data_IF_171321362405
#
_entry.id   IF_171321362405
#
_cell.length_a   1.000
_cell.length_b   1.000
_cell.length_c   1.000
_cell.angle_alpha   90.00
_cell.angle_beta   90.00
_cell.angle_gamma   90.00
#
_symmetry.space_group_name_H-M   'P 1'
#
loop_
_entity.id
_entity.type
_entity.pdbx_description
1 polymer ?
#
# COMPACT_ATOMS: atom_id res chain seq x y z
N UNK A 1 -6.31 15.81 6.68
CA UNK A 1 -4.88 15.79 5.88
C UNK A 1 -5.03 16.74 4.60
N UNK A 2 -5.44 16.24 3.67
CA UNK A 2 -5.91 16.58 2.58
C UNK A 2 -6.05 18.01 2.13
N UNK A 3 -6.76 18.62 3.04
CA UNK A 3 -6.98 20.49 3.22
C UNK A 3 -5.72 21.00 3.37
N UNK A 4 -5.16 20.06 4.63
CA UNK A 4 -3.53 20.74 5.03
C UNK A 4 -2.55 21.55 4.09
N UNK A 5 -2.44 20.17 2.98
CA UNK A 5 -2.08 20.13 1.27
C UNK A 5 -1.86 21.79 0.85
N UNK A 6 -3.47 21.80 0.57
CA UNK A 6 -3.64 22.28 0.34
C UNK A 6 -3.17 24.32 0.34
N UNK A 7 -3.21 23.89 1.74
CA UNK A 7 -3.72 25.54 2.89
C UNK A 7 -1.76 25.91 2.92
N UNK A 8 -1.00 24.91 2.62
CA UNK A 8 0.76 25.06 2.47
C UNK A 8 1.30 25.29 3.86
N UNK A 9 0.44 24.83 4.73
CA UNK A 9 1.29 24.24 6.37
C UNK A 9 2.34 23.12 5.80
N UNK A 10 3.56 23.66 6.70
CA UNK A 10 4.62 22.75 6.43
C UNK A 10 4.47 22.48 8.29
N UNK A 11 4.21 21.28 8.75
CA UNK A 11 4.27 20.73 10.19
C UNK A 11 5.49 20.82 10.75
N UNK A 12 5.71 20.71 11.50
CA UNK A 12 7.14 20.85 12.68
C UNK A 12 7.28 19.45 13.21
N UNK A 13 6.23 18.89 12.97
CA UNK A 13 6.82 16.86 12.92
C UNK A 13 6.94 16.55 11.74
N UNK A 14 8.46 15.94 11.39
CA UNK A 14 8.67 15.28 10.25
C UNK A 14 7.42 14.32 10.08
N UNK A 15 7.46 13.06 10.33
CA UNK A 15 6.54 11.84 9.76
C UNK A 15 5.06 12.78 9.35
N UNK A 16 4.46 14.01 10.16
CA UNK A 16 3.31 14.64 9.04
C UNK A 16 3.53 15.35 8.29
N UNK A 17 4.68 15.63 7.83
CA UNK A 17 5.21 16.50 6.82
C UNK A 17 5.47 15.34 5.76
N UNK A 18 5.83 14.16 5.94
CA UNK A 18 6.36 13.22 4.75
C UNK A 18 4.97 12.82 4.21
N UNK A 19 4.50 12.84 5.36
CA UNK A 19 2.42 12.22 4.77
C UNK A 19 1.49 12.73 3.86
N UNK A 20 1.90 14.44 4.04
CA UNK A 20 1.60 15.44 3.08
C UNK A 20 2.18 15.15 1.80
N UNK A 21 3.50 14.88 1.92
CA UNK A 21 4.23 14.95 0.74
C UNK A 21 4.34 14.01 0.11
N UNK A 22 3.15 12.86 0.63
CA UNK A 22 3.05 11.38 0.12
C UNK A 22 2.10 11.52 -0.44
N UNK A 23 0.79 12.19 -0.22
CA UNK A 23 -0.15 12.47 -0.41
C UNK A 23 -0.46 13.71 -1.75
N UNK A 24 0.56 14.66 -1.65
CA UNK A 24 0.71 15.62 -2.67
C UNK A 24 1.08 14.79 -4.07
N UNK A 25 1.88 14.01 -3.57
CA UNK A 25 3.00 13.20 -4.52
C UNK A 25 1.82 12.25 -5.82
N UNK A 26 1.01 11.28 -4.45
CA UNK A 26 0.11 10.85 -5.41
C UNK A 26 -1.10 11.45 -6.12
N UNK A 27 -1.18 12.52 -5.72
CA UNK A 27 -2.17 13.22 -5.93
C UNK A 27 -1.87 13.87 -7.65
N UNK A 28 -0.30 14.38 -7.83
CA UNK A 28 0.40 14.50 -8.99
C UNK A 28 0.60 13.42 -9.71
N UNK A 29 0.42 12.83 -9.59
CA UNK A 29 0.90 11.79 -10.38
C UNK A 29 -0.52 10.98 -11.05
N UNK A 30 -1.50 10.88 -10.20
CA UNK A 30 -3.23 10.70 -11.13
C UNK A 30 -4.08 11.61 -11.65
N UNK A 31 -3.01 12.80 -11.10
CA UNK A 31 -4.15 13.82 -12.32
C UNK A 31 -3.38 14.49 -12.94
N UNK A 32 -1.89 14.27 -13.54
CA UNK A 32 -1.34 15.71 -14.06
C UNK A 32 -0.22 14.15 -15.14
N UNK A 33 -1.52 13.67 -16.06
CA UNK A 33 -0.70 13.31 -17.16
C UNK A 33 0.27 12.75 -17.71
N UNK A 34 1.16 11.61 -17.07
CA UNK A 34 2.42 11.27 -16.76
C UNK A 34 3.55 12.39 -16.06
N UNK A 35 3.24 13.48 -15.02
CA UNK A 35 4.31 14.02 -13.78
C UNK A 35 4.66 13.24 -13.13
N UNK A 36 5.28 11.75 -13.42
CA UNK A 36 5.82 10.93 -12.62
C UNK A 36 6.95 11.86 -12.23
N UNK A 37 7.60 12.24 -12.68
CA UNK A 37 9.26 12.61 -12.04
C UNK A 37 8.98 13.61 -10.96
N UNK A 38 7.80 14.45 -11.47
CA UNK A 38 7.70 16.14 -10.84
C UNK A 38 6.63 15.28 -9.22
N UNK A 39 5.84 13.71 -9.58
CA UNK A 39 5.45 13.42 -8.33
C UNK A 39 6.53 12.37 -7.36
N UNK A 40 7.56 12.20 -7.77
CA UNK A 40 8.76 11.60 -7.43
C UNK A 40 9.80 12.44 -6.68
N UNK A 41 9.88 13.54 -6.98
CA UNK A 41 10.56 14.80 -6.41
C UNK A 41 9.53 14.95 -5.27
N UNK A 42 8.33 15.04 -4.51
CA UNK A 42 7.68 15.06 -3.55
C UNK A 42 7.50 14.12 -2.86
N UNK A 43 7.67 12.95 -3.21
CA UNK A 43 7.65 11.68 -2.19
C UNK A 43 8.88 11.26 -1.31
N UNK A 44 8.66 11.13 -0.04
CA UNK A 44 9.95 11.04 0.68
C UNK A 44 10.52 9.58 0.23
N UNK A 45 11.63 8.83 0.64
CA UNK A 45 12.41 7.67 0.11
C UNK A 45 12.04 6.63 0.77
N UNK A 46 11.15 6.73 2.35
CA UNK A 46 10.82 5.74 3.01
C UNK A 46 9.29 4.90 2.23
N UNK A 47 8.59 6.20 1.50
CA UNK A 47 7.42 5.17 0.32
C UNK A 47 8.00 4.69 -0.39
N UNK A 48 8.93 2.82 -0.01
CA UNK A 48 9.18 2.51 -1.47
C UNK A 48 8.39 1.79 -2.66
N UNK A 49 7.16 1.44 -1.87
CA UNK A 49 6.34 0.83 -2.86
C UNK A 49 5.37 1.69 -3.98
N UNK A 50 5.30 2.90 -3.20
CA UNK A 50 4.41 4.33 -3.75
C UNK A 50 5.58 4.31 -5.26
N UNK A 51 6.86 4.58 -4.55
CA UNK A 51 7.93 5.29 -5.49
C UNK A 51 7.89 4.05 -6.57
N UNK A 52 7.89 2.77 -6.00
CA UNK A 52 8.50 1.58 -7.15
C UNK A 52 7.02 1.94 -7.90
N UNK A 53 5.97 1.88 -7.97
CA UNK A 53 4.93 1.97 -8.71
C UNK A 53 5.23 3.24 -9.81
N UNK A 54 5.14 4.41 -9.12
CA UNK A 54 5.19 5.84 -9.48
C UNK A 54 6.13 5.50 -10.79
N UNK A 55 7.47 5.10 -10.94
CA UNK A 55 8.51 4.88 -11.32
C UNK A 55 8.20 4.18 -12.22
N UNK A 56 7.06 3.00 -12.26
CA UNK A 56 7.63 1.99 -13.60
C UNK A 56 6.30 1.94 -14.44
N UNK A 57 5.08 2.91 -13.68
CA UNK A 57 4.04 3.53 -14.56
C UNK A 57 4.34 4.32 -15.27
N UNK A 58 5.22 5.38 -14.93
CA UNK A 58 5.62 6.59 -15.46
C UNK A 58 6.68 6.86 -16.37
N UNK A 59 7.27 5.57 -16.52
CA UNK A 59 8.69 5.63 -17.66
C UNK A 59 8.24 5.95 -18.87
N UNK A 60 6.81 5.33 -19.70
CA UNK A 60 6.94 5.59 -20.84
C UNK A 60 5.55 5.42 -21.21
N UNK A 61 4.64 5.98 -22.26
CA UNK A 61 3.62 5.41 -22.37
C UNK A 61 2.73 4.19 -22.57
N UNK A 62 4.05 3.52 -22.90
CA UNK A 62 3.36 1.74 -22.88
C UNK A 62 3.40 1.25 -21.40
N UNK A 63 3.88 1.70 -20.51
CA UNK A 63 4.40 1.25 -19.20
C UNK A 63 3.09 2.06 -18.60
N UNK A 64 2.55 2.99 -18.76
CA UNK A 64 1.03 3.15 -17.94
C UNK A 64 -0.14 2.29 -17.27
N UNK A 65 -0.03 1.24 -18.50
CA UNK A 65 -1.19 -0.01 -18.31
C UNK A 65 -0.57 -1.01 -17.48
N UNK A 66 0.90 -1.25 -17.59
CA UNK A 66 1.94 -2.38 -17.01
C UNK A 66 1.13 -2.39 -15.39
N UNK A 67 0.70 -2.44 -14.81
CA UNK A 67 -0.20 -2.70 -13.69
C UNK A 67 1.08 -4.09 -12.82
N UNK A 68 1.02 -4.72 -13.41
CA UNK A 68 1.62 -6.32 -12.96
C UNK A 68 3.24 -6.11 -13.15
N UNK A 69 3.59 -5.38 -14.22
CA UNK A 69 5.25 -4.66 -13.75
C UNK A 69 5.28 -3.84 -12.60
N UNK A 70 4.41 -3.23 -12.59
CA UNK A 70 4.85 -2.04 -11.29
C UNK A 70 4.61 -2.64 -10.19
N UNK A 71 3.86 -3.60 -10.34
CA UNK A 71 3.68 -4.61 -8.57
C UNK A 71 4.85 -5.70 -8.58
N UNK A 72 5.88 -5.63 -9.67
CA UNK A 72 6.52 -6.94 -10.09
C UNK A 72 8.20 -5.81 -9.62
N UNK A 73 7.76 -4.40 -9.83
CA UNK A 73 8.77 -3.38 -9.22
C UNK A 73 8.60 -3.24 -7.38
N UNK A 74 7.71 -3.53 -7.01
CA UNK A 74 7.67 -3.15 -5.32
C UNK A 74 9.07 -4.44 -4.79
N UNK A 75 10.17 -4.45 -3.64
CA UNK A 75 10.47 -5.07 -3.13
C UNK A 75 9.80 -6.51 -2.86
N UNK A 76 10.40 -7.50 -3.06
CA UNK A 76 10.17 -9.03 -2.59
C UNK A 76 9.15 -8.98 -1.26
N UNK A 77 9.96 -8.47 0.11
CA UNK A 77 9.95 -9.08 1.15
C UNK A 77 8.27 -7.65 1.27
N UNK A 78 8.29 -6.30 0.81
CA UNK A 78 6.99 -5.92 0.50
C UNK A 78 5.82 -6.69 0.18
N UNK A 79 5.98 -6.92 -0.92
CA UNK A 79 5.01 -7.56 -1.45
C UNK A 79 4.75 -9.00 -1.05
N UNK A 80 5.32 -9.48 -0.30
CA UNK A 80 4.84 -10.77 0.62
C UNK A 80 4.29 -10.18 1.83
N UNK A 81 4.25 -8.85 2.01
CA UNK A 81 3.54 -8.52 2.90
C UNK A 81 1.92 -8.00 2.80
N UNK A 82 1.66 -7.82 1.74
CA UNK A 82 0.01 -7.67 1.16
C UNK A 82 -0.46 -9.19 0.86
N UNK A 83 0.61 -10.04 0.76
CA UNK A 83 0.03 -11.80 0.33
C UNK A 83 -0.28 -11.96 1.86
N UNK A 84 0.56 -11.87 2.58
CA UNK A 84 0.41 -12.58 4.39
C UNK A 84 -0.94 -11.62 4.88
N UNK A 85 -1.01 -10.15 4.39
CA UNK A 85 -2.14 -9.10 5.68
C UNK A 85 -3.75 -9.83 4.27
N UNK A 86 -3.66 -10.60 3.68
CA UNK A 86 -4.56 -11.17 2.58
C UNK A 86 -5.07 -12.61 3.55
N UNK A 87 -4.01 -13.18 3.38
CA UNK A 87 -4.03 -14.58 4.32
C UNK A 87 -4.87 -14.32 5.51
N UNK A 88 -4.10 -13.22 6.40
CA UNK A 88 -4.65 -13.32 7.45
C UNK A 88 -6.13 -12.73 7.79
N UNK A 89 -6.80 -11.85 7.07
CA UNK A 89 -8.15 -11.55 6.53
C UNK A 89 -8.54 -12.57 6.39
N UNK A 90 -8.50 -13.75 5.62
CA UNK A 90 -9.25 -14.79 5.71
C UNK A 90 -9.27 -15.57 6.55
N UNK A 91 -7.71 -15.66 7.02
CA UNK A 91 -7.87 -16.62 8.68
C UNK A 91 -8.93 -16.14 10.22
N UNK A 92 -8.16 -14.34 10.14
CA UNK A 92 -9.51 -13.80 11.16
C UNK A 92 -11.05 -14.52 11.05
N UNK A 93 -11.28 -14.01 9.71
CA UNK A 93 -12.51 -14.61 9.15
C UNK A 93 -13.19 -15.56 9.62
N UNK A 94 -12.21 -16.25 9.23
CA UNK A 94 -12.57 -18.31 9.15
C UNK A 94 -12.59 -18.69 11.01
N UNK A 95 -11.65 -18.02 11.31
CA UNK A 95 -11.64 -18.06 12.55
C UNK A 95 -12.43 -17.84 13.79
N UNK A 96 -12.87 -16.61 13.42
CA UNK A 96 -13.94 -15.73 14.11
C UNK A 96 -15.03 -16.51 14.05
N UNK A 97 -15.17 -16.83 12.72
CA UNK A 97 -16.72 -17.76 12.36
C UNK A 97 -16.86 -19.29 13.15
N UNK A 98 -15.65 -19.84 13.25
CA UNK A 98 -15.39 -21.03 13.80
C UNK A 98 -15.35 -21.16 15.38
N UNK A 99 -15.28 -19.88 15.87
CA UNK A 99 -15.03 -19.28 17.35
C UNK A 99 -16.92 -19.01 17.93
N UNK A 100 -17.32 -18.52 17.16
CA UNK A 100 -19.13 -18.07 17.09
C UNK A 100 -19.91 -19.35 16.99
N UNK A 101 -19.01 -20.25 16.45
CA UNK A 101 -19.96 -21.39 16.36
C UNK A 101 -19.97 -22.51 17.07
N UNK A 102 -18.61 -22.63 17.37
CA UNK A 102 -18.45 -23.85 18.43
C UNK A 102 -17.41 -23.48 19.88
N UNK A 103 -17.27 -22.73 19.78
CA UNK A 103 -16.52 -22.18 21.30
C UNK A 103 -15.31 -22.74 20.71
N UNK A 104 -15.07 -23.02 22.21
CA UNK A 104 -13.42 -23.52 22.64
C UNK A 104 -13.35 -25.14 22.88
N UNK A 105 -14.57 -26.22 22.41
CA UNK A 105 -14.56 -27.62 21.99
C UNK A 105 -13.99 -27.59 20.74
N UNK A 106 -13.43 -28.81 20.88
CA UNK A 106 -12.35 -29.15 19.36
C UNK A 106 -14.13 -29.66 18.76
N UNK A 107 -14.02 -30.00 17.53
CA UNK A 107 -14.71 -30.53 16.92
C UNK A 107 -14.11 -31.53 15.58
N UNK A 108 -15.24 -32.58 15.21
CA UNK A 108 -14.87 -33.61 14.30
C UNK A 108 -14.58 -32.48 13.25
N UNK A 109 -13.51 -32.67 12.46
CA UNK A 109 -12.74 -32.14 11.33
C UNK A 109 -12.05 -30.83 11.27
N UNK A 110 -11.82 -30.59 12.62
CA UNK A 110 -11.23 -29.54 13.11
C UNK A 110 -9.47 -29.60 12.69
N UNK A 111 -8.76 -29.52 12.43
CA UNK A 111 -7.17 -29.57 11.94
C UNK A 111 -6.26 -29.15 13.17
N UNK A 112 -5.85 -31.07 13.63
CA UNK A 112 -4.88 -30.56 14.85
C UNK A 112 -2.69 -30.67 14.50
N UNK A 113 -2.19 -30.12 14.66
CA UNK A 113 -0.76 -29.81 14.83
C UNK A 113 -0.41 -30.20 15.96
N UNK A 114 0.19 -31.37 15.82
CA UNK A 114 1.41 -32.49 16.42
C UNK A 114 2.61 -31.55 16.72
#
# INVERSE_FOLDING_TARGET
VAQRAVDGEDPAEAHLRDELNRHRACMLFQTGDGAADEALHYLPRRFTAEGAVMRHLGRNPASRRDFHGALNAIPRQLRNMYLHAYQSYVWNHAASRRWALHGDAVVEGDLVVV
#
